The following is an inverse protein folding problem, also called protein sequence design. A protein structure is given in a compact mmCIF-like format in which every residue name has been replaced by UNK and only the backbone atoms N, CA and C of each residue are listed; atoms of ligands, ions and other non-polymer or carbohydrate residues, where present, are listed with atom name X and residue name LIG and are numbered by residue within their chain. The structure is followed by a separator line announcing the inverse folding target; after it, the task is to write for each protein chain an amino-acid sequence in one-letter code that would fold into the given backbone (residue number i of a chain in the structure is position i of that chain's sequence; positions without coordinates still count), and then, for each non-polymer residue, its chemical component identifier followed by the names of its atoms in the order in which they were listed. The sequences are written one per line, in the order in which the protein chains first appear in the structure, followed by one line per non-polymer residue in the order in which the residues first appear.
data_IF_067788882332
#
_entry.id   IF_067788882332
#
_cell.length_a   1.000
_cell.length_b   1.000
_cell.length_c   1.000
_cell.angle_alpha   90.00
_cell.angle_beta   90.00
_cell.angle_gamma   90.00
#
_symmetry.space_group_name_H-M   'P 1'
#
loop_
_entity.id
_entity.type
_entity.pdbx_description
1 polymer ?
#
# COMPACT_ATOMS: atom_id res chain seq x y z
N UNK A 1 -6.65 -6.13 1.87
CA UNK A 1 -6.41 -7.23 2.36
C UNK A 1 -6.53 -6.29 4.20
N UNK A 2 -7.49 -7.61 4.78
CA UNK A 2 -7.29 -6.23 6.37
C UNK A 2 -5.86 -7.08 7.05
N UNK A 3 -4.96 -7.40 6.58
CA UNK A 3 -4.23 -7.44 7.63
C UNK A 3 -2.48 -6.57 6.90
N UNK A 4 -2.99 -6.35 5.61
CA UNK A 4 -1.57 -5.40 4.94
C UNK A 4 -2.42 -4.53 3.27
N UNK A 5 -1.61 -3.81 2.80
CA UNK A 5 -1.84 -2.86 2.03
C UNK A 5 -1.18 -3.10 0.84
N UNK A 6 -1.83 -3.16 -0.41
CA UNK A 6 -0.43 -3.21 -1.86
C UNK A 6 -0.82 -2.28 -2.48
N UNK A 7 -0.16 -1.19 -2.73
CA UNK A 7 -0.11 0.01 -3.50
C UNK A 7 1.48 -0.07 -4.46
N UNK A 8 1.25 0.72 -5.60
CA UNK A 8 1.63 1.02 -7.00
C UNK A 8 1.59 2.38 -7.29
N UNK A 9 2.79 2.88 -6.92
CA UNK A 9 3.02 4.23 -7.32
C UNK A 9 4.45 4.83 -7.80
N UNK A 10 4.35 5.92 -8.58
CA UNK A 10 6.18 6.56 -8.45
C UNK A 10 6.86 6.66 -7.64
N UNK A 11 8.17 6.70 -8.29
CA UNK A 11 8.69 7.76 -6.76
C UNK A 11 9.02 8.98 -7.29
N UNK A 12 9.36 9.50 -6.92
CA UNK A 12 9.49 11.07 -6.72
C UNK A 12 10.48 11.52 -6.57
N UNK A 13 10.93 12.54 -6.11
CA UNK A 13 11.78 13.03 -5.59
C UNK A 13 12.23 12.24 -4.02
N UNK A 14 11.87 12.05 -3.07
CA UNK A 14 11.64 11.34 -2.33
C UNK A 14 12.26 9.85 -2.43
N UNK A 15 13.12 9.56 -1.69
CA UNK A 15 13.69 7.87 -1.82
C UNK A 15 12.47 7.13 -1.49
N UNK A 16 11.73 5.62 -2.40
CA UNK A 16 10.83 4.80 -1.78
C UNK A 16 10.81 4.73 -0.01
N UNK A 17 11.97 4.49 0.50
CA UNK A 17 11.48 4.41 1.89
C UNK A 17 11.32 5.15 2.85
N UNK A 18 11.94 6.89 2.55
CA UNK A 18 11.44 7.53 3.02
C UNK A 18 9.92 8.19 2.68
N UNK A 19 9.14 7.48 1.88
CA UNK A 19 7.78 7.43 1.29
C UNK A 19 7.05 6.34 2.24
N UNK A 20 7.54 5.38 1.94
CA UNK A 20 6.83 4.62 2.53
C UNK A 20 7.17 4.71 4.16
N UNK A 21 8.06 4.94 4.81
CA UNK A 21 7.85 5.03 6.42
C UNK A 21 7.33 6.56 6.58
N UNK A 22 7.04 7.26 5.83
CA UNK A 22 6.40 8.64 6.21
C UNK A 22 4.65 8.09 6.52
N UNK A 23 4.54 7.41 5.62
CA UNK A 23 2.92 6.26 5.70
C UNK A 23 2.81 5.50 6.24
N UNK A 24 3.01 4.80 6.97
CA UNK A 24 3.99 3.79 7.74
C UNK A 24 3.75 4.93 9.22
N UNK A 25 4.53 5.51 9.74
CA UNK A 25 4.56 6.49 10.26
C UNK A 25 2.96 7.03 10.73
N UNK A 26 2.56 8.08 9.85
CA UNK A 26 1.18 8.90 9.47
C UNK A 26 -0.27 7.89 10.16
N UNK A 27 0.22 6.63 9.73
CA UNK A 27 -1.23 5.96 9.25
C UNK A 27 -1.16 4.97 10.74
N UNK A 28 0.02 4.51 11.42
CA UNK A 28 -0.16 4.13 12.79
C UNK A 28 -0.40 4.90 13.94
N UNK A 29 -0.02 6.17 13.90
CA UNK A 29 -0.51 7.29 14.83
C UNK A 29 -2.07 7.38 14.90
N UNK A 30 -2.90 7.43 13.67
CA UNK A 30 -3.77 7.50 13.29
C UNK A 30 -4.98 6.67 13.57
N UNK A 31 -4.20 5.08 13.20
CA UNK A 31 -4.90 4.08 13.75
C UNK A 31 -5.17 3.59 14.98
N UNK A 32 -3.80 3.64 15.84
CA UNK A 32 -3.66 3.07 17.10
C UNK A 32 -4.25 4.41 18.23
N UNK A 33 -4.81 5.39 17.34
CA UNK A 33 -5.64 6.49 18.18
C UNK A 33 -6.77 6.13 17.64
N UNK A 34 -7.82 5.82 16.73
CA UNK A 34 -9.16 5.20 16.33
C UNK A 34 -9.28 3.67 17.31
N UNK A 35 -8.35 3.52 17.07
CA UNK A 35 -8.38 1.74 18.03
C UNK A 35 -7.85 2.16 19.53
N UNK A 36 -7.83 3.17 20.17
CA UNK A 36 -7.40 2.79 21.50
C UNK A 36 -6.06 2.06 21.86
N UNK A 37 -5.36 2.05 21.01
CA UNK A 37 -4.14 1.13 21.21
C UNK A 37 -2.74 1.55 20.99
N UNK A 38 -1.39 1.41 21.29
CA UNK A 38 -0.34 2.24 21.60
C UNK A 38 1.11 1.19 20.57
N UNK A 39 1.86 1.74 20.07
CA UNK A 39 2.91 0.21 19.99
C UNK A 39 2.96 0.46 18.64
N UNK A 40 3.59 -0.47 17.51
CA UNK A 40 3.79 -0.79 16.81
C UNK A 40 2.45 -1.36 15.53
N UNK A 41 2.01 -0.70 14.88
CA UNK A 41 0.95 -1.34 13.90
C UNK A 41 1.22 -1.98 12.71
N UNK A 42 2.42 -1.24 12.17
CA UNK A 42 3.01 -2.19 11.08
C UNK A 42 3.96 -2.77 11.25
N UNK A 43 4.19 -4.38 10.51
CA UNK A 43 5.40 -4.61 10.41
C UNK A 43 6.56 -4.24 10.32
N UNK A 44 8.06 -4.40 10.13
CA UNK A 44 9.02 -3.81 10.46
C UNK A 44 9.36 -2.84 9.00
N UNK A 45 9.80 -4.36 8.27
CA UNK A 45 9.63 -3.94 6.77
C UNK A 45 8.69 -4.12 5.79
N UNK A 46 9.10 -3.54 4.54
CA UNK A 46 7.76 -3.88 3.14
C UNK A 46 8.69 -4.65 2.24
N UNK A 47 8.08 -5.20 1.63
CA UNK A 47 8.44 -5.73 0.32
C UNK A 47 7.68 -4.75 -0.83
N UNK A 48 8.80 -4.55 -1.99
CA UNK A 48 8.95 -3.89 -2.94
C UNK A 48 9.62 -4.92 -4.44
N UNK A 49 9.01 -4.16 -5.59
CA UNK A 49 9.12 -4.49 -6.76
C UNK A 49 9.15 -3.60 -7.52
N UNK A 50 10.14 -3.26 -8.40
CA UNK A 50 9.97 -2.34 -9.48
C UNK A 50 9.27 -2.86 -10.74
N UNK A 51 8.57 -1.72 -11.08
CA UNK A 51 8.22 -2.16 -12.82
C UNK A 51 9.32 -2.03 -13.71
N UNK A 52 9.41 -2.95 -14.67
CA UNK A 52 10.48 -3.33 -15.61
C UNK A 52 9.66 -2.46 -16.84
N UNK A 53 8.33 -2.60 -17.35
CA UNK A 53 7.91 -2.15 -18.65
C UNK A 53 6.60 -2.13 -18.19
N UNK A 54 5.85 -1.77 -19.25
CA UNK A 54 4.36 -1.42 -18.95
C UNK A 54 3.26 -3.03 -19.04
N UNK A 55 4.32 -3.90 -19.52
CA UNK A 55 3.32 -5.41 -19.52
C UNK A 55 2.95 -5.60 -17.69
N UNK A 56 4.16 -5.41 -17.09
CA UNK A 56 4.62 -5.86 -15.83
C UNK A 56 3.79 -4.72 -15.17
N UNK A 57 3.68 -3.19 -15.70
CA UNK A 57 3.00 -2.63 -14.72
C UNK A 57 1.40 -2.62 -14.93
N UNK A 58 0.75 -3.03 -15.60
CA UNK A 58 -0.83 -3.76 -16.38
C UNK A 58 -0.58 -4.81 -15.37
N UNK A 59 0.26 -6.18 -15.25
CA UNK A 59 -0.17 -6.64 -14.33
C UNK A 59 -0.50 -6.82 -13.20
N UNK A 60 0.54 -5.75 -12.26
CA UNK A 60 0.88 -5.37 -11.03
C UNK A 60 -0.63 -4.45 -10.55
N UNK A 61 -0.86 -3.84 -11.35
CA UNK A 61 -2.51 -3.02 -11.33
C UNK A 61 -3.98 -3.98 -11.43
N UNK A 62 -3.57 -4.89 -12.45
CA UNK A 62 -4.72 -5.69 -12.18
C UNK A 62 -4.51 -6.65 -11.24
N UNK A 63 -3.50 -7.10 -10.28
CA UNK A 63 -3.30 -7.53 -9.30
C UNK A 63 -3.58 -7.21 -8.28
N UNK A 64 -3.52 -6.05 -8.03
CA UNK A 64 -3.94 -4.88 -6.82
C UNK A 64 -5.63 -4.57 -7.23
N UNK A 65 -5.82 -4.51 -8.14
CA UNK A 65 -7.52 -4.43 -8.20
C UNK A 65 -8.25 -5.21 -8.15
N UNK A 66 -7.93 -6.92 -8.54
CA UNK A 66 -8.34 -8.47 -8.38
C UNK A 66 -8.06 -8.67 -7.11
N UNK A 67 -7.47 -8.04 -5.96
CA UNK A 67 -7.03 -8.52 -4.56
C UNK A 67 -8.31 -8.52 -3.88
N UNK A 68 -9.12 -7.68 -3.96
CA UNK A 68 -10.27 -7.93 -3.19
C UNK A 68 -11.47 -8.78 -3.75
N UNK A 69 -11.40 -9.57 -5.14
CA UNK A 69 -12.07 -10.46 -5.48
C UNK A 69 -11.33 -11.86 -5.48
N UNK A 70 -9.81 -11.87 -4.88
CA UNK A 70 -9.56 -13.06 -4.54
C UNK A 70 -9.05 -13.29 -3.22
N UNK A 71 -9.22 -12.57 -2.19
CA UNK A 71 -8.74 -13.21 -0.79
C UNK A 71 -10.23 -12.09 0.28
N UNK A 72 -11.13 -11.55 -0.23
CA UNK A 72 -12.32 -11.19 0.76
C UNK A 72 -13.25 -10.34 -0.52
N UNK A 73 -13.95 -11.04 -0.73
CA UNK A 73 -15.37 -10.48 -1.86
C UNK A 73 -15.75 -9.13 -0.92
N UNK A 74 -15.24 -7.87 -1.39
CA UNK A 74 -15.42 -6.54 -1.03
C UNK A 74 -14.72 -5.41 -2.48
N UNK A 75 -15.75 -5.26 -2.79
CA UNK A 75 -15.02 -4.49 -3.98
C UNK A 75 -14.72 -2.75 -3.63
N UNK A 76 -13.39 -2.53 -3.22
CA UNK A 76 -12.80 -1.13 -3.36
C UNK A 76 -12.45 -0.69 -4.40
N UNK A 77 -13.27 0.17 -5.15
CA UNK A 77 -12.75 1.10 -6.22
C UNK A 77 -11.51 1.46 -6.02
N UNK A 78 -10.32 1.65 -6.79
CA UNK A 78 -9.09 1.95 -6.80
C UNK A 78 -8.66 3.47 -6.53
N UNK A 79 -8.34 3.59 -5.57
CA UNK A 79 -7.10 5.01 -5.21
C UNK A 79 -6.70 4.78 -6.20
N UNK A 80 -6.46 5.52 -7.01
CA UNK A 80 -5.42 5.58 -8.58
C UNK A 80 -5.19 7.44 -7.78
N UNK A 81 -4.34 7.58 -7.09
CA UNK A 81 -3.83 8.67 -6.86
C UNK A 81 -2.95 9.28 -8.04
N UNK A 82 -4.00 9.45 -9.12
CA UNK A 82 -3.20 10.02 -10.21
C UNK A 82 -2.63 11.62 -9.82
N UNK A 83 -1.47 12.30 -10.00
CA UNK A 83 -1.10 13.39 -10.44
C UNK A 83 -1.13 13.46 -11.79
#
# INVERSE_FOLDING_TARGET
MPNHVHVLFKVGSASMSETVGAWKKHIARLANRLLGKSGAFWAEDYFDTYMRDAEHERKTIRYIENNPTSETGVELQGLAVEQ
#
